data_IF_131615983643
#
_entry.id   IF_131615983643
#
_cell.length_a   1.000
_cell.length_b   1.000
_cell.length_c   1.000
_cell.angle_alpha   90.00
_cell.angle_beta   90.00
_cell.angle_gamma   90.00
#
_symmetry.space_group_name_H-M   'P 1'
#
loop_
_entity.id
_entity.type
_entity.pdbx_description
1 polymer ?
#
# COMPACT_ATOMS: atom_id res chain seq x y z
N UNK A 1 -7.50 13.68 16.17
CA UNK A 1 -6.67 12.37 16.14
C UNK A 1 -5.50 13.27 14.87
N UNK A 2 -4.47 13.33 15.24
CA UNK A 2 -3.49 13.52 14.21
C UNK A 2 -2.96 12.06 13.18
N UNK A 3 -3.35 11.39 12.46
CA UNK A 3 -2.96 10.44 11.78
C UNK A 3 -1.78 10.22 11.59
N UNK A 4 -1.19 9.59 11.99
CA UNK A 4 0.68 9.71 11.71
C UNK A 4 0.70 9.46 10.17
N UNK A 5 2.18 10.30 9.81
CA UNK A 5 2.49 10.58 8.78
C UNK A 5 2.53 8.42 7.36
N UNK A 6 2.99 7.82 8.88
CA UNK A 6 3.11 6.07 8.39
C UNK A 6 1.08 5.82 8.09
N UNK A 7 0.51 6.38 8.37
CA UNK A 7 -0.72 5.91 8.36
C UNK A 7 -1.23 6.59 7.39
N UNK A 8 -0.43 7.38 6.89
CA UNK A 8 -1.30 7.74 5.72
C UNK A 8 -0.81 7.48 4.25
N UNK A 9 0.08 6.87 4.46
CA UNK A 9 1.15 6.11 3.18
C UNK A 9 0.40 5.17 3.28
N UNK A 10 0.18 4.24 4.42
CA UNK A 10 -0.22 2.89 4.38
C UNK A 10 -1.60 3.23 3.97
N UNK A 11 -2.13 4.27 3.98
CA UNK A 11 -3.68 4.61 3.86
C UNK A 11 -4.11 4.45 2.17
N UNK A 12 -3.05 5.16 1.43
CA UNK A 12 -2.43 5.40 0.37
C UNK A 12 -2.16 4.24 -0.36
N UNK A 13 -1.43 3.25 -0.09
CA UNK A 13 -1.19 1.58 -0.86
C UNK A 13 -2.34 1.42 -0.44
N UNK A 14 -3.09 1.32 0.37
CA UNK A 14 -4.30 0.35 0.48
C UNK A 14 -5.64 0.87 -0.75
N UNK A 15 -5.28 2.44 -0.71
CA UNK A 15 -6.23 3.27 -2.16
C UNK A 15 -5.71 2.70 -3.92
N UNK A 16 -4.45 2.56 -3.85
CA UNK A 16 -3.76 2.22 -5.01
C UNK A 16 -3.85 0.28 -5.01
N UNK A 17 -3.82 -0.57 -3.99
CA UNK A 17 -3.89 -1.78 -4.26
C UNK A 17 -5.28 -2.42 -4.22
N UNK A 18 -6.34 -1.88 -3.68
CA UNK A 18 -7.46 -1.81 -3.39
C UNK A 18 -8.37 -1.31 -4.16
N UNK A 19 -7.94 -1.06 -5.28
CA UNK A 19 -8.74 -0.12 -6.44
C UNK A 19 -9.58 -1.29 -7.53
N UNK A 20 -10.44 -0.69 -7.96
CA UNK A 20 -11.15 -2.24 -8.95
C UNK A 20 -9.80 -2.56 -10.00
N UNK A 21 -9.02 -1.83 -10.53
CA UNK A 21 -8.12 -1.69 -11.82
C UNK A 21 -6.87 -0.91 -11.18
N UNK A 22 -6.04 -2.12 -10.96
CA UNK A 22 -4.56 -1.85 -10.38
C UNK A 22 -3.29 -1.09 -11.45
N UNK A 23 -3.37 0.49 -11.38
CA UNK A 23 -1.63 1.00 -11.85
C UNK A 23 -0.96 0.74 -11.22
N UNK A 24 -0.11 -0.43 -11.89
CA UNK A 24 1.16 -0.81 -11.54
C UNK A 24 2.09 0.12 -10.64
N UNK A 25 2.52 1.01 -11.62
CA UNK A 25 3.24 2.18 -11.94
C UNK A 25 2.83 3.16 -10.04
N UNK A 26 1.30 2.98 -10.58
CA UNK A 26 0.98 4.02 -9.08
C UNK A 26 0.90 3.13 -7.79
N UNK A 27 0.61 1.85 -8.05
CA UNK A 27 0.96 1.35 -6.60
C UNK A 27 2.53 1.00 -6.28
N UNK A 28 3.05 0.76 -7.58
CA UNK A 28 4.68 0.64 -6.51
C UNK A 28 5.42 2.10 -6.27
N UNK A 29 5.02 3.23 -6.74
CA UNK A 29 5.04 4.69 -6.34
C UNK A 29 4.98 4.58 -4.86
N UNK A 30 3.61 4.70 -4.34
CA UNK A 30 3.03 4.70 -3.24
C UNK A 30 3.87 3.73 -1.85
N UNK A 31 4.09 2.41 -2.69
CA UNK A 31 5.19 1.69 -1.62
C UNK A 31 6.31 2.07 -1.79
N UNK A 32 7.04 2.96 -2.65
CA UNK A 32 8.24 3.09 -2.27
C UNK A 32 8.05 4.53 -1.77
N UNK A 33 7.13 5.56 -1.37
CA UNK A 33 6.72 6.45 -0.90
C UNK A 33 6.86 5.84 0.64
N UNK A 34 6.54 4.74 0.92
CA UNK A 34 6.24 4.45 2.36
C UNK A 34 7.54 4.07 3.04
N UNK A 35 8.32 3.44 1.93
CA UNK A 35 10.10 2.97 2.56
C UNK A 35 10.45 3.98 2.64
N UNK A 36 10.73 4.81 1.61
CA UNK A 36 11.49 6.32 1.42
C UNK A 36 11.18 6.75 3.19
N UNK A 37 10.05 7.21 3.16
CA UNK A 37 9.81 7.95 4.57
C UNK A 37 10.52 6.56 5.71
N UNK A 38 10.00 5.35 5.92
CA UNK A 38 10.79 4.51 6.74
C UNK A 38 11.90 4.94 6.98
N UNK A 39 12.80 4.41 5.70
CA UNK A 39 14.14 4.88 5.89
C UNK A 39 14.72 6.00 6.34
N UNK A 40 14.40 7.32 6.11
CA UNK A 40 14.51 8.94 6.11
C UNK A 40 14.32 9.05 7.63
N UNK A 41 13.50 8.38 8.41
CA UNK A 41 12.89 9.06 9.52
C UNK A 41 13.34 7.67 10.40
N UNK A 42 14.41 7.20 10.00
CA UNK A 42 14.49 5.99 10.65
C UNK A 42 13.40 4.99 11.57
N UNK A 43 12.46 5.23 10.95
CA UNK A 43 10.92 4.81 11.74
C UNK A 43 10.77 3.13 11.49
N UNK A 44 9.76 2.62 12.35
CA UNK A 44 9.40 1.32 12.23
C UNK A 44 8.25 0.85 12.24
N UNK A 45 7.61 0.12 11.27
CA UNK A 45 6.27 -0.19 11.52
C UNK A 45 5.96 -1.21 13.05
N UNK A 46 4.99 -0.71 13.30
CA UNK A 46 4.83 -1.21 14.41
C UNK A 46 3.38 -2.70 13.98
N UNK A 47 3.02 -3.66 15.25
CA UNK A 47 2.60 -4.68 14.74
C UNK A 47 1.22 -4.12 14.12
N UNK A 48 0.21 -3.67 14.61
CA UNK A 48 -1.19 -2.56 13.52
C UNK A 48 -0.83 -2.44 12.03
N UNK A 49 0.60 -1.92 12.24
CA UNK A 49 1.27 -1.68 10.28
C UNK A 49 1.33 -2.31 9.56
N UNK A 50 2.25 -3.66 10.28
CA UNK A 50 2.00 -4.96 9.98
C UNK A 50 0.73 -5.83 8.79
N UNK A 51 0.19 -5.62 10.45
CA UNK A 51 -1.56 -6.67 9.84
C UNK A 51 -2.25 -6.15 9.32
N UNK A 52 -2.30 -4.28 8.85
CA UNK A 52 -2.86 -3.37 7.67
C UNK A 52 -2.35 -4.06 6.23
N UNK A 53 -0.92 -3.58 6.20
CA UNK A 53 0.17 -4.46 4.94
C UNK A 53 -0.50 -6.27 4.63
N UNK A 54 -0.15 -6.82 5.52
CA UNK A 54 -0.70 -8.18 5.40
C UNK A 54 -2.52 -8.54 4.26
N UNK A 55 -3.54 -7.37 5.22
CA UNK A 55 -4.57 -7.52 5.03
C UNK A 55 -4.84 -6.83 3.60
N UNK A 56 -4.28 -5.86 3.27
CA UNK A 56 -4.05 -5.64 2.29
C UNK A 56 -3.42 -5.86 0.38
N UNK A 57 -2.68 -7.15 1.07
CA UNK A 57 -1.98 -7.60 -0.04
C UNK A 57 -3.17 -9.06 0.31
N UNK A 58 -3.77 -9.96 1.08
CA UNK A 58 -4.49 -10.69 1.07
C UNK A 58 -6.00 -10.34 0.14
N UNK A 59 -6.15 -9.30 0.31
CA UNK A 59 -7.65 -8.31 -0.26
C UNK A 59 -6.95 -7.96 -1.94
N UNK A 60 -5.71 -8.03 -2.26
CA UNK A 60 -5.25 -7.19 -3.91
C UNK A 60 -5.12 -9.23 -3.99
N UNK A 61 -4.76 -10.26 -3.39
CA UNK A 61 -4.96 -11.70 -4.28
C UNK A 61 -6.27 -12.22 -3.90
N UNK A 62 -6.94 -11.71 -3.27
CA UNK A 62 -8.45 -12.34 -3.30
C UNK A 62 -9.74 -11.70 -4.36
N UNK A 63 -9.22 -10.28 -4.42
CA UNK A 63 -10.03 -9.33 -5.60
C UNK A 63 -9.77 -9.18 -7.10
N UNK A 64 -10.42 -9.11 -7.96
CA UNK A 64 -10.52 -9.40 -9.21
C UNK A 64 -9.19 -8.67 -9.72
N UNK A 65 -8.42 -8.26 -8.87
CA UNK A 65 -7.08 -7.56 -9.16
C UNK A 65 -6.37 -8.08 -10.69
N UNK A 66 -6.51 -7.57 -11.28
CA UNK A 66 -6.17 -7.64 -12.55
C UNK A 66 -5.20 -6.58 -12.82
N UNK A 67 -4.07 -6.79 -13.17
CA UNK A 67 -3.45 -5.98 -13.31
C UNK A 67 -3.70 -5.48 -14.54
N UNK A 68 -3.18 -3.90 -14.81
CA UNK A 68 -3.68 -3.16 -16.05
C UNK A 68 -3.08 -3.85 -17.46
N UNK A 69 -2.15 -4.81 -16.85
CA UNK A 69 -1.01 -5.80 -18.42
C UNK A 69 -1.72 -6.79 -18.45
N UNK A 70 -2.80 -7.38 -17.88
CA UNK A 70 -3.59 -8.95 -17.73
C UNK A 70 -4.77 -8.64 -18.73
N UNK A 71 -5.18 -7.09 -19.17
CA UNK A 71 -6.19 -7.04 -20.15
C UNK A 71 -5.30 -7.00 -21.40
N UNK A 72 -5.17 -8.38 -21.96
CA UNK A 72 -4.26 -8.23 -23.28
C UNK A 72 -5.87 -9.20 -24.05
#
# INVERSE_FOLDING_TARGET
>A
MTTSRIDQLIDEVERRFCAPIVDEDAAAGALQALFAHLNESRSRLIVEHGARLDDIQARFRAGPGLFKGDLH
#
